data_IF_014937594371
#
_entry.id   IF_014937594371
#
_cell.length_a   1.000
_cell.length_b   1.000
_cell.length_c   1.000
_cell.angle_alpha   90.00
_cell.angle_beta   90.00
_cell.angle_gamma   90.00
#
_symmetry.space_group_name_H-M   'P 1'
#
loop_
_entity.id
_entity.type
_entity.pdbx_description
1 polymer ?
#
# COMPACT_ATOMS: atom_id res chain seq x y z
N UNK A 1 -10.32 20.59 10.57
CA UNK A 1 -11.32 19.66 9.51
C UNK A 1 -10.98 18.40 9.10
N UNK A 2 -11.58 17.46 9.10
CA UNK A 2 -10.95 16.53 8.45
C UNK A 2 -10.94 16.11 7.24
N UNK A 3 -10.20 14.99 6.66
CA UNK A 3 -10.00 14.55 5.42
C UNK A 3 -10.74 14.35 4.38
N UNK A 4 -11.28 15.07 3.53
CA UNK A 4 -12.25 14.64 2.35
C UNK A 4 -11.79 15.07 1.46
N UNK A 5 -12.48 14.38 0.21
CA UNK A 5 -12.04 15.17 -1.47
C UNK A 5 -12.30 16.57 -1.33
N UNK A 6 -13.19 17.35 -0.84
CA UNK A 6 -13.16 18.92 -0.56
C UNK A 6 -11.85 19.89 0.39
N UNK A 7 -11.01 18.73 0.94
CA UNK A 7 -10.32 19.72 1.98
C UNK A 7 -9.10 18.83 1.89
N UNK A 8 -9.11 17.87 1.28
CA UNK A 8 -7.27 17.52 0.80
C UNK A 8 -6.54 18.52 0.43
N UNK A 9 -5.57 18.79 0.59
CA UNK A 9 -4.32 19.87 0.11
C UNK A 9 -3.91 19.27 -1.14
N UNK A 10 -3.79 18.19 -1.77
CA UNK A 10 -3.25 18.08 -2.97
C UNK A 10 -4.54 17.69 -3.79
N UNK A 11 -4.63 18.58 -5.28
CA UNK A 11 -5.66 18.31 -5.65
C UNK A 11 -5.92 16.38 -6.04
N UNK A 12 -4.86 15.74 -6.07
CA UNK A 12 -4.46 14.27 -6.43
C UNK A 12 -5.50 13.68 -5.71
N UNK A 13 -5.46 13.81 -4.73
CA UNK A 13 -6.51 13.17 -3.58
C UNK A 13 -7.93 13.93 -3.50
N UNK A 14 -7.70 15.26 -4.01
CA UNK A 14 -9.36 15.79 -3.67
C UNK A 14 -10.04 15.91 -5.39
N UNK A 15 -9.58 17.13 -6.04
CA UNK A 15 -10.39 17.33 -7.01
C UNK A 15 -10.30 16.29 -8.13
N UNK A 16 -9.00 15.50 -8.35
CA UNK A 16 -9.13 14.52 -9.34
C UNK A 16 -9.06 13.07 -8.51
N UNK A 17 -9.26 13.09 -7.49
CA UNK A 17 -9.42 11.88 -6.52
C UNK A 17 -10.30 10.84 -6.94
N UNK A 18 -11.33 10.77 -7.94
CA UNK A 18 -11.99 9.96 -8.65
C UNK A 18 -10.92 9.17 -10.22
N UNK A 19 -10.39 10.09 -10.57
CA UNK A 19 -9.60 9.66 -11.78
C UNK A 19 -8.31 9.04 -11.42
N UNK A 20 -7.56 8.58 -9.94
CA UNK A 20 -6.62 7.73 -9.85
C UNK A 20 -7.31 7.29 -8.31
N UNK A 21 -8.17 6.86 -9.04
CA UNK A 21 -8.88 6.06 -7.42
C UNK A 21 -7.98 4.77 -7.00
N UNK A 22 -7.27 3.98 -8.82
CA UNK A 22 -6.92 2.93 -8.59
C UNK A 22 -5.90 2.84 -7.88
N UNK A 23 -4.92 4.07 -7.66
CA UNK A 23 -3.56 4.65 -7.00
C UNK A 23 -3.43 3.99 -5.82
N UNK A 24 -4.70 4.42 -5.19
CA UNK A 24 -4.86 4.29 -3.71
C UNK A 24 -4.53 2.86 -2.91
N UNK A 25 -4.31 1.55 -3.70
CA UNK A 25 -4.70 0.25 -3.32
C UNK A 25 -3.11 0.37 -3.72
N UNK A 26 -1.79 1.06 -4.09
CA UNK A 26 -0.80 0.98 -4.84
C UNK A 26 0.38 2.11 -3.93
N UNK A 27 -0.04 3.12 -4.14
CA UNK A 27 0.91 4.37 -3.63
C UNK A 27 0.63 4.85 -2.27
N UNK A 28 -0.47 4.65 -2.14
CA UNK A 28 -0.80 5.16 -0.29
C UNK A 28 0.07 4.37 1.20
N UNK A 29 -0.05 4.59 1.76
CA UNK A 29 0.28 4.10 2.86
C UNK A 29 -0.17 2.59 3.06
N UNK A 30 -1.46 2.31 2.82
CA UNK A 30 -2.32 1.25 2.71
C UNK A 30 -1.61 0.55 1.59
N UNK A 31 -1.20 0.79 0.56
CA UNK A 31 -0.26 0.12 -0.95
C UNK A 31 0.92 -0.53 -0.28
N UNK A 32 1.53 0.63 0.40
CA UNK A 32 3.19 0.54 1.22
C UNK A 32 2.89 -0.82 2.09
N UNK A 33 2.13 -0.44 3.27
CA UNK A 33 2.01 -1.60 3.91
C UNK A 33 1.47 -3.70 3.24
N UNK A 34 0.58 -3.15 2.66
CA UNK A 34 0.23 -4.45 2.13
C UNK A 34 1.56 -4.97 1.55
N UNK A 35 2.03 -4.12 0.61
CA UNK A 35 3.20 -5.16 0.10
C UNK A 35 4.73 -5.27 0.97
N UNK A 36 4.75 -4.56 1.67
CA UNK A 36 5.37 -5.04 3.06
C UNK A 36 5.03 -6.24 3.87
N UNK A 37 3.36 -6.37 3.92
CA UNK A 37 3.26 -7.94 4.33
C UNK A 37 3.64 -8.67 3.48
N UNK A 38 3.29 -8.37 2.44
CA UNK A 38 3.52 -9.87 1.15
C UNK A 38 4.90 -9.91 1.15
N UNK A 39 5.84 -9.10 0.91
CA UNK A 39 7.38 -9.32 1.26
C UNK A 39 7.57 -10.17 2.38
N UNK A 40 6.95 -9.57 3.26
CA UNK A 40 7.64 -10.35 5.13
C UNK A 40 7.06 -11.81 4.96
N UNK A 41 5.61 -12.17 4.53
CA UNK A 41 5.22 -13.30 4.41
C UNK A 41 6.09 -14.44 3.64
N UNK A 42 6.31 -13.93 2.27
CA UNK A 42 7.20 -14.17 1.21
C UNK A 42 8.56 -14.73 1.78
N UNK A 43 9.22 -13.96 2.75
CA UNK A 43 10.04 -13.97 3.04
C UNK A 43 10.13 -15.36 4.13
N UNK A 44 9.21 -15.00 4.98
CA UNK A 44 9.26 -16.56 6.04
C UNK A 44 9.06 -17.52 5.33
N UNK A 45 8.14 -17.79 4.24
CA UNK A 45 7.90 -19.15 3.55
C UNK A 45 9.15 -19.57 3.14
N UNK A 46 10.27 -18.32 2.32
CA UNK A 46 11.44 -18.92 1.44
C UNK A 46 12.08 -19.52 2.50
N UNK A 47 12.21 -18.76 4.17
CA UNK A 47 13.38 -19.26 4.76
C UNK A 47 12.72 -20.53 4.98
N UNK A 48 11.82 -21.00 5.85
CA UNK A 48 10.93 -21.82 5.88
C UNK A 48 11.28 -23.50 4.87
N UNK A 49 11.35 -22.88 3.13
CA UNK A 49 11.44 -23.88 2.38
C UNK A 49 12.93 -24.18 2.06
N UNK A 50 14.10 -23.11 2.70
CA UNK A 50 15.58 -23.71 2.81
C UNK A 50 16.30 -24.57 3.19
N UNK A 51 16.39 -25.76 2.78
CA UNK A 51 16.70 -27.10 3.73
C UNK A 51 18.32 -26.69 4.39
N UNK A 52 18.72 -25.56 4.27
CA UNK A 52 19.74 -24.89 4.73
C UNK A 52 19.89 -24.73 6.20
N UNK A 53 18.60 -24.04 5.77
CA UNK A 53 18.14 -23.07 7.19
C UNK A 53 17.16 -23.84 8.19
N UNK A 54 17.86 -24.97 8.76
CA UNK A 54 17.07 -25.90 10.37
C UNK A 54 17.10 -25.33 11.96
#
# INVERSE_FOLDING_TARGET
MELSSLTAVSPVDGRYGDKVSPLRAIFSEFGLLKFRVEVEVRWLQKLAATAEIK
#
